data_IF_865690046031
#
_entry.id   IF_865690046031
#
_cell.length_a   1.000
_cell.length_b   1.000
_cell.length_c   1.000
_cell.angle_alpha   90.00
_cell.angle_beta   90.00
_cell.angle_gamma   90.00
#
_symmetry.space_group_name_H-M   'P 1'
#
loop_
_entity.id
_entity.type
_entity.pdbx_description
1 polymer ?
#
# COMPACT_ATOMS: atom_id res chain seq x y z
N UNK A 1 -27.57 -23.84 9.92
CA UNK A 1 -26.19 -24.68 9.94
C UNK A 1 -25.21 -23.87 8.63
N UNK A 2 -24.71 -23.40 9.08
CA UNK A 2 -23.31 -23.45 7.86
C UNK A 2 -22.18 -23.59 8.27
N UNK A 3 -21.08 -24.31 7.52
CA UNK A 3 -19.94 -25.27 7.87
C UNK A 3 -19.18 -24.66 7.11
N UNK A 4 -18.40 -24.49 8.10
CA UNK A 4 -16.86 -24.48 7.42
C UNK A 4 -16.19 -22.79 7.86
N UNK A 5 -15.49 -22.52 8.81
CA UNK A 5 -14.88 -21.30 9.24
C UNK A 5 -14.03 -21.19 8.28
N UNK A 6 -13.83 -20.47 7.23
CA UNK A 6 -12.54 -20.20 6.88
C UNK A 6 -11.55 -19.31 7.34
N UNK A 7 -10.29 -20.24 8.30
CA UNK A 7 -9.25 -19.44 9.57
C UNK A 7 -8.86 -18.60 8.20
N UNK A 8 -8.93 -16.87 8.24
CA UNK A 8 -8.09 -15.96 7.65
C UNK A 8 -7.07 -16.42 7.72
N UNK A 9 -6.10 -15.69 6.76
CA UNK A 9 -4.48 -15.79 6.40
C UNK A 9 -4.04 -14.58 7.22
N UNK A 10 -3.31 -14.91 8.45
CA UNK A 10 -2.62 -13.24 8.94
C UNK A 10 -1.20 -13.05 7.64
N UNK A 11 -1.33 -11.71 7.38
CA UNK A 11 -0.21 -11.40 6.33
C UNK A 11 0.29 -10.55 7.27
N UNK A 12 1.76 -10.58 7.42
CA UNK A 12 2.78 -9.22 7.25
C UNK A 12 3.75 -8.65 6.32
N UNK A 13 3.43 -7.41 6.39
CA UNK A 13 3.60 -6.47 5.36
C UNK A 13 3.69 -4.78 5.38
N UNK A 14 3.96 -3.89 4.02
CA UNK A 14 4.04 -3.05 4.77
C UNK A 14 3.00 -2.31 3.41
N UNK A 15 2.36 -1.34 4.11
CA UNK A 15 1.41 -0.40 3.16
C UNK A 15 2.29 0.27 1.99
N UNK A 16 2.24 0.25 0.74
CA UNK A 16 2.81 0.55 -0.59
C UNK A 16 1.51 1.25 -1.47
N UNK A 17 0.44 1.14 -1.52
CA UNK A 17 -0.42 1.54 -2.27
C UNK A 17 -1.55 1.85 -1.48
N UNK A 18 -2.69 2.84 -1.72
CA UNK A 18 -4.32 2.75 -0.82
C UNK A 18 -4.82 3.50 -2.17
N UNK A 19 -6.14 3.09 -2.58
CA UNK A 19 -7.23 3.80 -3.47
C UNK A 19 -8.07 3.49 -3.07
N UNK A 20 -9.21 4.54 -2.85
CA UNK A 20 -10.75 4.60 -2.35
C UNK A 20 -11.22 3.57 -3.84
N UNK A 21 -11.96 2.84 -3.99
CA UNK A 21 -12.69 1.73 -4.38
C UNK A 21 -14.72 2.73 -4.19
N UNK A 22 -15.27 3.80 -4.95
CA UNK A 22 -16.29 3.96 -5.06
C UNK A 22 -17.56 2.45 -5.77
N UNK A 23 -17.86 2.00 -4.59
CA UNK A 23 -18.79 0.99 -4.70
C UNK A 23 -20.17 1.00 -3.99
N UNK A 24 -21.28 2.08 -4.61
CA UNK A 24 -22.25 2.34 -3.93
C UNK A 24 -22.20 3.38 -2.63
N UNK A 25 -22.56 3.14 -1.38
CA UNK A 25 -22.62 3.72 -0.08
C UNK A 25 -21.31 3.20 1.05
N UNK A 26 -20.84 2.49 0.81
CA UNK A 26 -19.41 2.10 1.27
C UNK A 26 -18.05 2.31 0.85
N UNK A 27 -17.52 3.06 1.58
CA UNK A 27 -16.04 3.39 1.04
C UNK A 27 -15.08 2.28 1.25
N UNK A 28 -15.40 1.15 0.02
CA UNK A 28 -14.46 0.43 0.32
C UNK A 28 -12.69 1.03 -0.48
N UNK A 29 -11.77 0.19 0.38
CA UNK A 29 -10.43 0.94 -0.32
C UNK A 29 -9.48 -0.36 -0.45
N UNK A 30 -9.25 -0.60 -1.90
CA UNK A 30 -7.95 -0.96 -2.42
C UNK A 30 -6.40 -1.17 -1.25
N UNK A 31 -5.55 -2.01 -1.05
CA UNK A 31 -4.42 -1.75 -0.49
C UNK A 31 -3.66 -2.79 -1.32
N UNK A 32 -2.36 -2.16 -1.06
CA UNK A 32 -1.40 -2.52 -2.00
C UNK A 32 -0.32 -3.13 -0.08
N UNK A 33 0.05 -4.00 -0.23
CA UNK A 33 0.72 -4.73 0.65
C UNK A 33 1.78 -5.16 0.20
N UNK A 34 3.15 -4.76 0.50
CA UNK A 34 4.10 -5.39 0.18
C UNK A 34 5.35 -6.53 1.50
N UNK A 35 4.96 -7.74 1.46
CA UNK A 35 5.74 -8.52 2.67
C UNK A 35 7.39 -8.38 2.30
N UNK A 36 7.89 -8.69 3.23
CA UNK A 36 9.14 -8.60 3.19
C UNK A 36 9.80 -10.24 2.12
N UNK A 37 9.45 -10.84 2.17
CA UNK A 37 9.46 -11.41 0.86
C UNK A 37 9.39 -11.49 -0.34
N UNK A 38 9.07 -10.18 -0.39
CA UNK A 38 8.83 -9.82 -2.05
C UNK A 38 7.24 -10.10 -2.58
N UNK A 39 6.44 -10.62 -1.96
CA UNK A 39 4.93 -10.37 -2.50
C UNK A 39 4.57 -9.48 -2.57
N UNK A 40 3.55 -9.03 -3.27
CA UNK A 40 2.23 -8.11 -3.27
C UNK A 40 0.79 -8.36 -3.22
N UNK A 41 0.56 -8.17 -2.00
CA UNK A 41 -0.96 -8.22 -1.60
C UNK A 41 -1.75 -7.40 -2.28
N UNK A 42 -2.74 -7.65 -2.91
CA UNK A 42 -3.81 -6.49 -3.67
C UNK A 42 -5.04 -7.26 -2.90
N UNK A 43 -5.48 -6.25 -1.89
CA UNK A 43 -6.98 -6.55 -0.89
C UNK A 43 -7.24 -5.10 -0.91
N UNK A 44 -8.97 -5.65 -0.26
CA UNK A 44 -9.71 -4.64 -0.34
C UNK A 44 -10.47 -4.44 1.26
N UNK A 45 -10.10 -3.59 1.66
CA UNK A 45 -10.64 -3.15 3.39
C UNK A 45 -12.34 -2.48 3.29
N UNK A 46 -12.88 -2.75 3.72
CA UNK A 46 -13.98 -1.81 4.56
C UNK A 46 -13.65 -0.92 5.76
N UNK A 47 -13.22 0.62 5.47
CA UNK A 47 -13.46 1.36 6.59
C UNK A 47 -12.37 1.21 7.10
N UNK A 48 -11.16 1.68 6.26
CA UNK A 48 -9.88 1.86 7.04
C UNK A 48 -9.58 2.10 8.63
N UNK A 49 -8.66 1.87 9.33
CA UNK A 49 -8.52 2.72 10.83
C UNK A 49 -7.69 4.21 10.20
N UNK A 50 -8.03 5.04 11.15
CA UNK A 50 -7.78 5.97 10.33
C UNK A 50 -6.07 6.36 10.75
N UNK A 51 -5.26 5.87 11.86
CA UNK A 51 -3.40 5.46 12.22
C UNK A 51 -3.04 4.92 10.14
N UNK A 52 -3.96 4.37 9.64
CA UNK A 52 -3.56 3.45 8.47
C UNK A 52 -2.84 4.75 7.33
N UNK A 53 -2.00 4.22 6.79
CA UNK A 53 -1.31 5.41 5.85
C UNK A 53 0.03 4.36 4.62
N UNK A 54 0.03 4.78 3.69
CA UNK A 54 1.68 4.36 3.01
C UNK A 54 2.83 4.63 3.62
N UNK A 55 3.62 3.33 3.27
CA UNK A 55 4.94 3.18 4.42
C UNK A 55 4.61 2.62 6.14
N UNK A 56 3.22 2.31 6.55
CA UNK A 56 3.10 1.93 7.51
C UNK A 56 3.19 0.50 7.60
N UNK A 57 4.08 -0.20 8.69
CA UNK A 57 4.30 -1.93 8.98
C UNK A 57 2.80 -2.07 9.32
N UNK A 58 2.38 -3.01 8.57
CA UNK A 58 0.72 -3.62 9.15
C UNK A 58 0.79 -5.26 9.33
N UNK A 59 0.06 -5.78 10.33
CA UNK A 59 -0.36 -7.23 10.58
C UNK A 59 -1.94 -7.36 9.88
N UNK A 60 -2.14 -7.90 8.73
CA UNK A 60 -3.58 -8.20 8.54
C UNK A 60 -4.46 -9.39 8.53
N UNK A 61 -5.52 -9.98 8.79
CA UNK A 61 -6.05 -10.99 8.66
C UNK A 61 -6.88 -10.86 7.32
N UNK A 62 -6.57 -11.99 6.17
CA UNK A 62 -7.04 -11.54 5.12
C UNK A 62 -7.83 -13.06 4.40
N UNK A 63 -9.32 -12.61 4.33
CA UNK A 63 -10.09 -13.91 3.64
C UNK A 63 -10.62 -13.82 2.25
N UNK A 64 -10.50 -14.73 1.40
CA UNK A 64 -11.21 -14.90 0.08
C UNK A 64 -12.77 -15.16 0.44
N UNK A 65 -13.11 -13.69 -0.41
CA UNK A 65 -14.81 -13.53 -0.53
C UNK A 65 -15.26 -13.45 -1.96
N UNK A 66 -16.22 -14.24 -2.64
CA UNK A 66 -16.36 -14.29 -3.96
C UNK A 66 -17.44 -12.54 -3.82
N UNK A 67 -17.15 -12.12 -4.79
CA UNK A 67 -17.54 -11.18 -5.45
C UNK A 67 -18.25 -11.53 -6.85
N UNK A 68 -19.52 -10.37 -7.32
CA UNK A 68 -19.56 -10.78 -8.86
C UNK A 68 -18.97 -10.62 -9.87
N UNK A 69 -17.61 -10.38 -9.62
CA UNK A 69 -16.66 -10.15 -10.17
C UNK A 69 -15.49 -10.90 -10.31
N UNK A 70 -15.63 -12.11 -9.28
CA UNK A 70 -14.56 -12.75 -8.85
C UNK A 70 -14.38 -12.87 -7.48
N UNK A 71 -13.51 -13.99 -7.35
CA UNK A 71 -12.78 -13.39 -5.97
C UNK A 71 -11.71 -12.63 -5.41
N UNK A 72 -12.29 -12.14 -4.21
CA UNK A 72 -11.46 -10.68 -3.79
C UNK A 72 -10.59 -11.42 -2.35
N UNK A 73 -9.32 -10.72 -2.21
CA UNK A 73 -8.90 -10.43 -0.91
C UNK A 73 -9.69 -9.53 0.08
N UNK A 74 -10.25 -9.88 1.17
CA UNK A 74 -10.04 -9.13 2.32
C UNK A 74 -10.06 -9.08 3.91
N UNK A 75 -9.50 -7.50 3.60
CA UNK A 75 -8.79 -7.53 5.03
C UNK A 75 -10.40 -7.17 5.79
N UNK A 76 -10.12 -8.08 6.55
CA UNK A 76 -11.14 -7.85 7.69
C UNK A 76 -10.73 -7.50 9.25
N UNK A 77 -9.28 -7.66 9.79
CA UNK A 77 -8.56 -6.77 10.78
C UNK A 77 -7.46 -6.75 9.94
N UNK A 78 -6.65 -5.03 10.72
CA UNK A 78 -5.40 -4.56 10.43
C UNK A 78 -5.10 -3.77 12.25
N UNK A 79 -3.92 -4.03 12.12
CA UNK A 79 -3.33 -3.31 13.06
C UNK A 79 -1.71 -3.19 12.75
N UNK A 80 -1.31 -2.23 13.73
CA UNK A 80 0.19 -2.48 13.20
C UNK A 80 1.02 -3.25 14.07
N UNK A 81 1.79 -3.54 12.72
CA UNK A 81 2.87 -4.28 13.56
C UNK A 81 3.69 -4.09 13.83
N UNK A 82 4.25 -4.94 15.28
CA UNK A 82 5.24 -4.41 16.37
C UNK A 82 6.50 -5.55 16.29
N UNK A 83 6.42 -6.20 15.13
CA UNK A 83 7.47 -7.14 14.42
C UNK A 83 8.13 -6.39 13.18
N UNK A 84 7.19 -5.74 12.58
CA UNK A 84 8.20 -5.46 11.32
C UNK A 84 9.39 -4.35 11.63
N UNK A 85 10.22 -4.10 10.90
CA UNK A 85 10.83 -2.64 11.28
C UNK A 85 9.89 -1.27 10.93
N UNK A 86 10.36 -0.47 11.13
CA UNK A 86 9.71 0.84 10.79
C UNK A 86 10.55 1.44 9.07
N UNK A 87 9.57 1.71 8.31
CA UNK A 87 10.55 2.48 7.06
C UNK A 87 10.50 3.92 7.11
N UNK A 88 11.44 3.90 6.66
CA UNK A 88 12.53 4.97 6.28
C UNK A 88 12.44 5.37 4.81
N UNK A 89 12.05 6.86 4.61
CA UNK A 89 11.59 7.46 3.52
C UNK A 89 12.56 7.62 2.99
N UNK A 90 13.21 7.33 1.77
CA UNK A 90 14.36 8.31 0.65
C UNK A 90 14.24 8.56 -0.76
N UNK A 91 14.48 9.42 -0.76
CA UNK A 91 14.04 10.81 -1.75
C UNK A 91 15.42 10.31 -2.94
N UNK A 92 14.78 9.84 -4.07
CA UNK A 92 15.86 9.42 -5.23
C UNK A 92 15.21 10.33 -6.51
N UNK A 93 16.46 10.67 -7.39
CA UNK A 93 16.07 10.77 -8.95
C UNK A 93 17.23 9.24 -9.88
N UNK A 94 15.85 8.62 -10.55
CA UNK A 94 16.12 7.67 -10.59
C UNK A 94 17.02 7.28 -12.38
N UNK A 95 18.29 7.65 -12.81
CA UNK A 95 18.09 7.68 -14.17
C UNK A 95 18.62 6.98 -14.99
N UNK A 96 18.76 5.70 -14.32
CA UNK A 96 18.77 4.42 -15.59
C UNK A 96 17.94 3.04 -14.50
N UNK A 97 17.08 2.40 -15.79
CA UNK A 97 16.24 1.65 -15.03
C UNK A 97 16.65 0.55 -16.52
N UNK A 98 17.22 -0.80 -16.17
CA UNK A 98 17.33 -1.77 -16.77
C UNK A 98 16.91 -3.00 -15.89
N UNK A 99 16.38 -4.04 -16.78
CA UNK A 99 16.14 -5.20 -16.58
C UNK A 99 17.19 -6.20 -16.81
N UNK A 100 17.99 -7.13 -15.75
CA UNK A 100 18.64 -8.06 -16.02
C UNK A 100 18.41 -9.44 -16.75
N UNK A 101 19.07 -9.84 -16.82
CA UNK A 101 18.27 -11.27 -17.68
C UNK A 101 17.93 -12.35 -16.81
N UNK A 102 18.47 -12.27 -15.32
CA UNK A 102 17.32 -12.33 -14.41
C UNK A 102 16.77 -12.30 -13.79
N UNK A 103 15.47 -11.31 -15.05
CA UNK A 103 14.54 -10.87 -14.49
C UNK A 103 14.59 -9.55 -13.58
N UNK A 104 15.47 -9.35 -12.78
CA UNK A 104 15.95 -8.70 -11.55
C UNK A 104 15.67 -7.51 -12.39
N UNK A 105 15.61 -6.24 -11.72
CA UNK A 105 15.77 -5.07 -12.21
C UNK A 105 16.88 -4.49 -11.89
N UNK A 106 17.59 -3.25 -12.14
CA UNK A 106 18.46 -2.32 -12.09
C UNK A 106 18.54 -1.35 -11.70
N UNK A 107 18.12 -0.41 -11.19
CA UNK A 107 17.94 1.06 -10.85
C UNK A 107 19.38 1.71 -10.19
N UNK A 108 19.75 2.70 -11.20
CA UNK A 108 21.04 4.00 -10.79
C UNK A 108 20.43 5.16 -10.45
N UNK A 109 21.38 5.99 -10.32
CA UNK A 109 20.84 7.38 -9.93
C UNK A 109 21.74 8.30 -8.65
N UNK A 110 21.14 9.19 -8.30
CA UNK A 110 21.42 9.70 -7.32
C UNK A 110 20.54 10.31 -6.14
N UNK A 111 21.14 10.04 -5.20
CA UNK A 111 20.04 10.95 -3.53
C UNK A 111 19.76 12.09 -3.38
N UNK A 112 18.92 12.62 -3.21
CA UNK A 112 18.45 14.20 -2.83
C UNK A 112 19.65 14.36 -1.98
N UNK A 113 19.98 14.60 -1.17
CA UNK A 113 20.89 14.80 -0.35
C UNK A 113 22.71 14.51 -0.95
N UNK A 114 22.75 14.03 -2.44
CA UNK A 114 23.85 13.95 -2.89
C UNK A 114 24.37 12.14 -2.51
N UNK A 115 25.67 11.36 -3.16
CA UNK A 115 25.37 9.99 -3.38
C UNK A 115 25.01 9.10 -4.91
N UNK A 116 25.83 8.75 -5.07
CA UNK A 116 25.67 7.27 -6.23
C UNK A 116 24.46 6.15 -5.46
N UNK A 117 23.70 5.98 -5.52
CA UNK A 117 23.07 4.17 -6.13
C UNK A 117 22.91 3.55 -6.76
N UNK A 118 23.04 2.28 -6.56
CA UNK A 118 22.70 1.09 -7.33
C UNK A 118 21.95 -0.15 -6.98
N UNK A 119 20.73 -0.38 -7.44
CA UNK A 119 20.06 -1.28 -6.34
C UNK A 119 19.59 -2.38 -7.54
N UNK A 120 19.48 -3.68 -7.25
CA UNK A 120 19.28 -4.90 -7.47
C UNK A 120 17.91 -5.26 -6.99
N UNK A 121 16.89 -5.17 -7.61
CA UNK A 121 15.36 -5.29 -6.85
C UNK A 121 14.41 -6.52 -7.92
N UNK A 122 13.74 -7.14 -7.10
CA UNK A 122 12.41 -8.08 -7.49
C UNK A 122 11.94 -6.93 -8.12
N UNK A 123 11.37 -7.52 -9.45
CA UNK A 123 10.21 -6.42 -10.12
C UNK A 123 8.91 -6.13 -9.46
N UNK A 124 8.29 -6.80 -8.18
CA UNK A 124 7.59 -6.86 -7.31
C UNK A 124 7.59 -5.78 -6.69
N UNK A 125 8.81 -4.80 -6.28
CA UNK A 125 9.52 -3.70 -5.59
C UNK A 125 9.37 -2.84 -6.22
N UNK A 126 8.92 -2.73 -7.25
CA UNK A 126 8.84 -1.59 -8.63
C UNK A 126 7.65 -1.20 -8.65
N UNK A 127 6.80 -0.58 -8.12
CA UNK A 127 5.99 0.19 -8.04
C UNK A 127 5.87 1.81 -9.02
N UNK A 128 6.32 1.80 -10.19
CA UNK A 128 6.35 2.90 -11.14
C UNK A 128 5.57 2.73 -12.11
N UNK A 129 5.26 3.68 -12.35
CA UNK A 129 3.80 3.61 -13.33
C UNK A 129 4.37 3.97 -14.86
N UNK A 130 5.27 4.64 -14.74
CA UNK A 130 6.25 4.86 -16.03
C UNK A 130 7.58 4.68 -15.19
N UNK A 131 8.08 3.94 -16.20
CA UNK A 131 9.71 3.91 -16.56
C UNK A 131 10.57 4.98 -17.49
N UNK A 132 9.98 5.82 -17.52
CA UNK A 132 10.81 6.91 -18.00
C UNK A 132 12.07 7.67 -17.61
N UNK A 133 13.33 7.83 -17.79
CA UNK A 133 13.86 8.51 -16.61
C UNK A 133 14.81 9.76 -17.35
N UNK A 134 14.82 10.72 -16.52
CA UNK A 134 15.08 10.51 -15.20
C UNK A 134 13.48 10.68 -14.85
N UNK A 135 13.27 9.85 -13.26
CA UNK A 135 12.46 10.27 -12.84
C UNK A 135 12.83 10.03 -10.92
N UNK A 136 11.84 10.97 -10.43
CA UNK A 136 11.85 11.14 -8.99
C UNK A 136 11.00 10.12 -8.51
N UNK A 137 11.61 9.80 -7.62
CA UNK A 137 11.05 8.52 -6.49
C UNK A 137 11.63 8.44 -5.48
N UNK A 138 10.46 7.65 -4.61
CA UNK A 138 10.93 7.29 -3.19
C UNK A 138 11.23 5.77 -2.87
N UNK A 139 12.18 5.69 -2.04
CA UNK A 139 12.82 4.43 -1.93
C UNK A 139 11.82 4.01 -0.25
N UNK A 140 11.02 3.42 -0.23
CA UNK A 140 10.30 2.83 0.87
C UNK A 140 11.66 1.70 1.57
N UNK A 141 12.60 2.30 2.82
CA UNK A 141 13.60 1.41 3.49
C UNK A 141 13.14 0.85 4.46
N UNK A 142 13.97 -0.27 4.84
CA UNK A 142 13.70 -0.98 6.21
C UNK A 142 15.23 -1.09 6.87
N UNK A 143 14.99 -1.49 8.35
CA UNK A 143 16.75 -0.96 8.88
C UNK A 143 16.25 -1.88 9.72
N UNK A 144 17.08 -2.95 9.81
CA UNK A 144 17.03 -4.14 11.04
C UNK A 144 18.29 -4.75 10.99
N UNK A 145 19.05 -4.62 12.76
CA UNK A 145 20.21 -5.40 13.24
C UNK A 145 21.02 -5.14 11.89
N UNK A 146 21.14 -3.51 11.52
CA UNK A 146 22.85 -3.62 9.96
C UNK A 146 21.88 -3.97 8.50
N UNK A 147 20.79 -4.80 8.67
CA UNK A 147 20.64 -5.38 7.28
C UNK A 147 19.24 -4.06 6.54
N UNK A 148 19.79 -3.15 5.76
CA UNK A 148 18.76 -2.64 4.77
C UNK A 148 18.06 -3.53 4.37
N UNK A 149 16.75 -3.07 3.80
CA UNK A 149 16.00 -3.64 3.11
C UNK A 149 14.81 -2.42 2.11
N UNK A 150 14.95 -3.08 0.75
CA UNK A 150 13.98 -2.28 0.14
C UNK A 150 12.66 -3.03 -0.13
N UNK A 151 11.62 -2.38 0.25
CA UNK A 151 10.12 -2.75 0.25
C UNK A 151 9.46 -2.85 -1.00
N UNK A 152 9.15 -1.17 -1.42
CA UNK A 152 9.19 -0.25 -2.63
C UNK A 152 9.97 0.60 -2.93
N UNK A 153 9.88 0.58 -4.25
CA UNK A 153 10.21 2.09 -5.33
C UNK A 153 8.81 2.47 -5.85
N UNK A 154 8.48 4.00 -5.65
CA UNK A 154 7.64 4.35 -5.94
C UNK A 154 7.65 5.81 -7.27
N UNK A 155 6.73 6.45 -7.35
CA UNK A 155 7.14 7.94 -8.22
C UNK A 155 6.98 8.60 -6.73
N UNK A 156 7.45 9.79 -6.83
CA UNK A 156 7.24 10.50 -5.79
C UNK A 156 6.14 11.51 -6.08
N UNK A 157 5.41 11.39 -7.07
CA UNK A 157 3.82 12.34 -7.37
C UNK A 157 2.96 10.85 -6.24
N UNK A 158 2.94 9.98 -7.23
CA UNK A 158 2.32 8.63 -6.76
C UNK A 158 2.36 8.52 -4.99
N UNK A 159 3.53 8.56 -4.54
CA UNK A 159 3.83 8.61 -3.04
C UNK A 159 2.91 10.15 -2.17
N UNK A 160 3.07 11.15 -2.90
CA UNK A 160 2.56 12.16 -2.56
C UNK A 160 1.18 12.38 -2.53
N UNK A 161 0.65 11.73 -3.57
CA UNK A 161 -1.36 11.39 -3.99
C UNK A 161 -1.52 10.34 -2.97
N UNK A 162 -0.46 9.23 -2.83
CA UNK A 162 -1.29 8.55 -1.96
C UNK A 162 -1.42 9.06 -0.22
N UNK A 163 -0.38 9.68 0.01
CA UNK A 163 -0.46 10.83 1.34
C UNK A 163 -1.50 11.16 1.45
N UNK A 164 -2.08 12.18 0.38
CA UNK A 164 -3.47 12.61 0.74
C UNK A 164 -4.66 12.05 0.31
N UNK A 165 -4.64 11.01 0.10
CA UNK A 165 -5.74 10.08 0.17
C UNK A 165 -6.53 9.93 1.40
N UNK A 166 -4.95 9.91 1.97
CA UNK A 166 -5.84 9.20 3.22
C UNK A 166 -6.52 10.63 4.36
N UNK A 167 -6.08 12.14 4.02
CA UNK A 167 -6.76 13.41 4.24
C UNK A 167 -8.34 13.45 3.13
N UNK A 168 -8.32 13.12 2.61
CA UNK A 168 -9.28 12.89 1.32
C UNK A 168 -10.51 11.87 2.20
N UNK A 169 -10.16 10.85 2.29
CA UNK A 169 -10.86 9.79 2.89
C UNK A 169 -11.29 10.33 4.34
N UNK A 170 -10.33 10.98 4.91
CA UNK A 170 -10.98 11.55 6.29
C UNK A 170 -12.17 12.89 6.27
N UNK A 171 -11.84 13.60 4.66
CA UNK A 171 -13.11 14.54 4.86
C UNK A 171 -14.36 14.07 4.00
N UNK A 172 -14.29 12.80 3.66
CA UNK A 172 -15.54 12.15 3.10
C UNK A 172 -16.23 11.13 4.38
N UNK A 173 -15.54 10.60 4.92
CA UNK A 173 -15.94 10.12 6.46
C UNK A 173 -16.71 11.02 7.27
N UNK A 174 -16.19 12.50 7.83
CA UNK A 174 -16.49 13.57 8.17
C UNK A 174 -17.97 14.12 7.25
N UNK A 175 -17.51 14.28 5.97
CA UNK A 175 -19.03 15.01 5.52
C UNK A 175 -20.66 13.73 5.32
N UNK A 176 -19.80 12.45 5.44
CA UNK A 176 -21.24 11.53 5.60
C UNK A 176 -21.62 11.82 7.35
N UNK A 177 -20.66 11.98 8.24
CA UNK A 177 -21.15 12.22 9.27
C UNK A 177 -22.07 13.54 9.38
N UNK A 178 -21.48 14.48 8.86
CA UNK A 178 -21.95 15.96 9.13
C UNK A 178 -23.58 15.69 8.14
N UNK A 179 -24.21 15.38 7.74
CA UNK A 179 -24.96 14.66 6.79
C UNK A 179 -26.52 14.13 7.93
N UNK A 180 -27.30 14.51 8.59
CA UNK A 180 -27.90 14.40 9.30
C UNK A 180 -29.44 13.94 8.38
N UNK A 181 -29.49 14.24 7.09
CA UNK A 181 -30.93 14.99 6.53
C UNK A 181 -31.39 13.68 6.10
N UNK A 182 -30.23 12.69 6.05
CA UNK A 182 -30.77 11.21 5.39
C UNK A 182 -31.43 10.27 6.34
N UNK A 183 -31.21 10.57 7.92
CA UNK A 183 -31.49 9.77 8.81
C UNK A 183 -33.61 10.03 9.18
N UNK A 184 -33.86 11.32 8.45
CA UNK A 184 -35.35 11.62 8.88
C UNK A 184 -36.14 11.08 7.26
N UNK A 185 -35.68 10.65 6.23
CA UNK A 185 -36.43 10.01 5.08
C UNK A 185 -36.13 8.53 5.49
N UNK A 186 -36.35 7.75 6.55
CA UNK A 186 -35.76 6.75 6.62
C UNK A 186 -37.82 6.47 7.80
N UNK A 187 -38.19 7.35 8.39
CA UNK A 187 -39.59 7.09 8.97
C UNK A 187 -40.38 8.03 8.24
N UNK A 188 -40.89 6.90 7.18
CA UNK A 188 -42.32 7.00 6.39
C UNK A 188 -42.30 5.63 5.61
#
# INVERSE_FOLDING_TARGET
>A
MIVGGNLGREILGYLVGLQPLLRGRITSIRLIISTPGGELLDAVINEPPDWLGVASPVACLVNKVDSEGGSIDLVTDIRPSTTLPEITIEYIIIERFETASSGHVVLEGHKQGGGFFSYLLSPSKILLEKRETPVRAVVLRTHQRGTEGIVGVLSQTSFQVLKRAKELLKQLKEQEQQRPELEFLRAD
#
